data_IF_089354721066
#
_entry.id   IF_089354721066
#
_cell.length_a   1.000
_cell.length_b   1.000
_cell.length_c   1.000
_cell.angle_alpha   90.00
_cell.angle_beta   90.00
_cell.angle_gamma   90.00
#
_symmetry.space_group_name_H-M   'P 1'
#
loop_
_entity.id
_entity.type
_entity.pdbx_description
1 polymer ?
#
# COMPACT_ATOMS: atom_id res chain seq x y z
N UNK A 1 19.18 -9.78 27.10
CA UNK A 1 17.42 -8.88 26.71
C UNK A 1 17.96 -7.76 26.00
N UNK A 2 18.02 -7.82 24.76
CA UNK A 2 18.78 -7.13 23.89
C UNK A 2 17.37 -6.17 23.22
N UNK A 3 17.54 -4.95 23.76
CA UNK A 3 16.63 -4.25 23.12
C UNK A 3 17.24 -3.56 21.84
N UNK A 4 16.62 -3.59 20.78
CA UNK A 4 16.79 -3.33 19.50
C UNK A 4 15.43 -2.59 18.75
N UNK A 5 16.06 -1.72 18.64
CA UNK A 5 14.26 -0.36 18.92
C UNK A 5 13.47 -0.53 17.76
N UNK A 6 13.29 -1.12 16.59
CA UNK A 6 12.74 -0.67 15.83
C UNK A 6 11.83 -1.87 14.37
N UNK A 7 11.78 -3.01 15.05
CA UNK A 7 10.78 -3.77 14.55
C UNK A 7 9.26 -4.37 15.45
N UNK A 8 8.48 -4.48 15.06
CA UNK A 8 7.41 -4.59 15.96
C UNK A 8 6.64 -5.99 15.45
N UNK A 9 7.13 -7.50 15.99
CA UNK A 9 6.81 -8.68 15.55
C UNK A 9 6.37 -9.22 17.13
N UNK A 10 4.95 -10.01 16.71
CA UNK A 10 4.88 -11.37 17.64
C UNK A 10 5.48 -12.66 17.32
N UNK A 11 5.96 -13.03 16.14
CA UNK A 11 7.22 -13.96 15.57
C UNK A 11 7.97 -14.22 15.42
N UNK A 12 8.79 -14.86 15.43
CA UNK A 12 10.23 -15.23 15.65
C UNK A 12 10.77 -14.59 14.36
N UNK A 13 11.72 -14.00 13.88
CA UNK A 13 12.21 -13.40 12.78
C UNK A 13 13.44 -13.55 13.33
N UNK A 14 14.26 -14.17 12.20
CA UNK A 14 16.19 -13.75 12.35
C UNK A 14 16.59 -12.98 11.44
N UNK A 15 17.42 -12.77 11.89
CA UNK A 15 18.50 -11.38 12.36
C UNK A 15 18.29 -10.90 11.00
N UNK A 16 18.63 -11.64 9.66
CA UNK A 16 18.51 -11.15 8.61
C UNK A 16 17.29 -10.79 7.62
N UNK A 17 15.85 -11.65 8.21
CA UNK A 17 14.38 -10.78 7.68
C UNK A 17 14.66 -9.96 8.36
N UNK A 18 14.99 -9.23 9.28
CA UNK A 18 14.64 -8.28 10.38
C UNK A 18 15.40 -7.11 9.62
N UNK A 19 16.35 -7.58 8.99
CA UNK A 19 17.46 -6.06 8.69
C UNK A 19 16.81 -5.85 7.15
N UNK A 20 16.82 -6.80 6.68
CA UNK A 20 15.85 -6.84 5.15
C UNK A 20 14.34 -6.02 5.16
N UNK A 21 13.38 -6.41 5.66
CA UNK A 21 12.54 -5.76 6.36
C UNK A 21 12.43 -4.17 6.77
N UNK A 22 13.43 -3.79 7.14
CA UNK A 22 13.95 -2.52 7.70
C UNK A 22 14.15 -1.51 6.57
N UNK A 23 15.26 -2.27 5.61
CA UNK A 23 15.66 -1.39 4.51
C UNK A 23 15.11 -1.43 3.85
N UNK A 24 14.28 -1.87 3.66
CA UNK A 24 12.89 -1.76 2.11
C UNK A 24 12.38 -0.40 2.51
N UNK A 25 12.05 0.53 1.56
CA UNK A 25 11.33 1.85 1.62
C UNK A 25 10.05 1.28 1.63
N UNK A 26 9.67 0.86 1.32
CA UNK A 26 7.64 0.23 1.15
C UNK A 26 7.65 0.07 2.10
N UNK A 27 6.57 0.32 2.50
CA UNK A 27 5.64 -0.12 3.89
C UNK A 27 4.85 -1.63 3.57
N UNK A 28 5.47 -2.08 4.58
CA UNK A 28 5.46 -3.61 5.07
C UNK A 28 4.76 -4.46 5.90
N UNK A 29 3.50 -4.53 5.97
CA UNK A 29 3.52 -5.47 7.09
C UNK A 29 2.76 -6.76 6.44
N UNK A 30 2.98 -8.27 7.75
CA UNK A 30 2.50 -9.73 7.79
C UNK A 30 1.48 -9.42 8.29
N UNK A 31 0.87 -10.29 7.71
CA UNK A 31 -0.72 -10.61 8.22
C UNK A 31 -0.81 -11.90 8.68
N UNK A 32 -1.11 -12.77 9.91
CA UNK A 32 -1.97 -14.47 10.10
C UNK A 32 -3.00 -14.54 8.93
N UNK A 33 -3.52 -15.88 8.68
CA UNK A 33 -4.63 -16.32 8.42
C UNK A 33 -5.74 -15.38 8.91
N UNK A 34 -5.88 -15.14 9.65
CA UNK A 34 -7.15 -14.35 10.47
C UNK A 34 -7.05 -12.66 9.81
N UNK A 35 -6.14 -11.98 9.23
CA UNK A 35 -5.84 -10.84 8.88
C UNK A 35 -5.38 -9.88 10.17
N UNK A 36 -4.64 -10.44 11.03
CA UNK A 36 -4.02 -9.65 11.93
C UNK A 36 -2.46 -9.41 11.89
N UNK A 37 -2.28 -8.47 11.85
CA UNK A 37 -0.55 -8.03 11.80
C UNK A 37 0.06 -8.73 12.74
N UNK A 38 0.70 -9.40 12.50
CA UNK A 38 2.01 -10.00 13.43
C UNK A 38 3.19 -9.84 13.00
N UNK A 39 3.92 -8.76 12.05
CA UNK A 39 4.67 -8.21 12.04
C UNK A 39 4.92 -6.52 10.95
N UNK A 40 5.33 -5.65 11.10
CA UNK A 40 5.77 -4.88 9.80
C UNK A 40 7.04 -3.75 10.50
N UNK A 41 7.08 -3.25 9.18
CA UNK A 41 8.85 -2.74 9.26
C UNK A 41 8.32 -1.41 9.28
N UNK A 42 9.39 -0.14 9.64
CA UNK A 42 9.73 1.06 10.28
C UNK A 42 8.79 2.06 9.71
N UNK A 43 8.89 1.42 8.03
CA UNK A 43 8.27 2.34 6.89
C UNK A 43 6.10 2.31 7.33
N UNK A 44 5.90 1.55 7.47
CA UNK A 44 4.80 0.98 8.11
C UNK A 44 4.52 1.45 9.15
N UNK A 45 5.17 1.63 10.07
CA UNK A 45 4.84 2.81 11.19
C UNK A 45 4.91 4.37 10.86
N UNK A 46 5.74 4.59 10.30
CA UNK A 46 5.91 5.93 10.11
C UNK A 46 4.73 5.95 9.15
N UNK A 47 4.36 5.45 8.45
CA UNK A 47 2.80 6.02 7.45
C UNK A 47 1.91 5.98 8.27
N UNK A 48 1.31 5.26 8.96
CA UNK A 48 0.66 5.08 9.63
C UNK A 48 0.46 6.31 11.12
N UNK A 49 1.51 7.23 11.24
CA UNK A 49 1.35 8.39 11.82
C UNK A 49 0.82 9.68 10.80
N UNK A 50 1.09 9.58 9.35
CA UNK A 50 0.75 10.38 8.17
C UNK A 50 0.19 10.47 7.69
N UNK A 51 -1.14 9.30 7.99
CA UNK A 51 -2.00 9.21 7.17
C UNK A 51 -3.16 9.84 7.98
N UNK A 52 -4.42 10.19 7.25
CA UNK A 52 -5.76 10.58 7.67
C UNK A 52 -6.88 9.79 8.40
N UNK A 53 -7.46 10.38 9.09
CA UNK A 53 -8.45 9.61 9.78
C UNK A 53 -9.14 8.59 9.74
N UNK A 54 -9.63 8.43 8.02
CA UNK A 54 -10.13 7.29 7.93
C UNK A 54 -9.77 6.24 7.19
N UNK A 55 -8.04 6.24 6.97
CA UNK A 55 -7.03 5.16 6.52
C UNK A 55 -5.93 4.99 7.71
N UNK A 56 -5.99 3.64 8.30
CA UNK A 56 -5.28 3.73 9.24
C UNK A 56 -4.42 2.47 9.18
N UNK A 57 -2.57 1.96 9.16
CA UNK A 57 -2.17 0.99 9.48
C UNK A 57 -2.18 0.71 10.91
N UNK A 58 -2.84 -0.47 10.73
CA UNK A 58 -2.78 -1.46 11.66
C UNK A 58 -1.91 -1.55 12.63
N UNK A 59 -1.98 -1.46 13.64
CA UNK A 59 -0.77 -1.76 14.69
C UNK A 59 -0.62 -3.57 15.55
N UNK A 60 0.24 -3.81 16.10
CA UNK A 60 0.39 -5.68 15.96
C UNK A 60 -0.84 -5.73 16.49
N UNK A 61 -1.71 -6.97 16.46
CA UNK A 61 -2.77 -8.18 16.72
C UNK A 61 -3.73 -7.74 15.91
N UNK A 62 -3.34 -5.83 15.19
CA UNK A 62 -4.72 -5.66 15.24
C UNK A 62 -5.25 -5.70 13.76
N UNK A 63 -6.49 -6.15 13.39
CA UNK A 63 -7.27 -6.58 11.98
C UNK A 63 -6.91 -5.65 10.88
N UNK A 64 -6.80 -5.78 9.69
CA UNK A 64 -6.43 -4.88 8.36
C UNK A 64 -8.15 -5.19 8.00
N UNK A 65 -8.58 -6.17 7.90
CA UNK A 65 -9.98 -6.33 7.74
C UNK A 65 -10.90 -4.91 8.31
N UNK A 66 -10.76 -4.79 9.80
CA UNK A 66 -10.99 -4.39 10.38
C UNK A 66 -11.07 -2.57 10.24
N UNK A 67 -9.60 -2.25 10.00
CA UNK A 67 -9.24 -1.28 9.71
C UNK A 67 -9.68 -0.60 8.23
N UNK A 68 -9.74 -1.39 7.24
CA UNK A 68 -10.45 -1.03 6.78
C UNK A 68 -12.82 -0.96 6.43
N UNK A 69 -13.30 -1.12 7.46
CA UNK A 69 -14.13 -0.84 7.88
C UNK A 69 -14.81 0.65 7.80
N UNK A 70 -14.02 1.74 8.26
CA UNK A 70 -13.99 2.62 8.27
C UNK A 70 -14.33 3.28 6.81
N UNK A 71 -13.18 3.70 6.17
CA UNK A 71 -13.18 4.15 4.81
C UNK A 71 -13.89 3.30 4.13
N UNK A 72 -14.11 2.01 4.27
CA UNK A 72 -15.53 1.39 3.28
C UNK A 72 -17.56 2.02 3.56
N UNK A 73 -17.36 2.35 4.94
CA UNK A 73 -18.55 3.33 5.62
C UNK A 73 -19.25 4.44 5.12
N UNK A 74 -17.91 4.55 4.86
CA UNK A 74 -18.00 6.48 4.03
C UNK A 74 -17.73 6.08 2.51
N UNK A 75 -17.63 5.00 1.68
CA UNK A 75 -17.93 5.00 0.53
C UNK A 75 -16.65 4.69 -0.75
N UNK A 76 -15.33 4.01 0.05
CA UNK A 76 -14.53 4.33 -0.57
C UNK A 76 -14.04 2.99 -1.02
N UNK A 77 -14.39 3.02 -2.71
CA UNK A 77 -14.20 2.16 -3.41
C UNK A 77 -12.82 1.62 -3.23
N UNK A 78 -11.69 2.22 -3.13
CA UNK A 78 -10.16 1.56 -2.93
C UNK A 78 -10.07 0.64 -1.67
N UNK A 79 -11.07 0.90 -0.69
CA UNK A 79 -11.19 0.04 0.47
C UNK A 79 -11.68 -1.12 0.15
N UNK A 80 -13.02 -0.91 -0.46
CA UNK A 80 -13.42 -2.16 -0.91
C UNK A 80 -12.57 -3.13 -1.77
N UNK A 81 -12.61 -2.98 -2.74
CA UNK A 81 -11.07 -3.41 -3.69
C UNK A 81 -10.11 -4.07 -2.84
N UNK A 82 -9.93 -3.46 -2.05
CA UNK A 82 -8.55 -3.37 -1.25
C UNK A 82 -8.80 -5.27 -0.45
N UNK A 83 -9.88 -4.97 0.67
CA UNK A 83 -10.64 -5.62 1.54
C UNK A 83 -10.69 -7.14 0.63
N UNK A 84 -11.51 -7.30 -0.24
CA UNK A 84 -11.78 -8.28 -1.29
C UNK A 84 -10.47 -9.01 -1.42
N UNK A 85 -9.35 -8.05 -2.01
CA UNK A 85 -8.28 -9.02 -2.69
C UNK A 85 -7.40 -9.33 -1.17
N UNK A 86 -7.91 -8.85 0.02
CA UNK A 86 -6.73 -9.41 1.11
C UNK A 86 -7.58 -10.57 1.58
N UNK A 87 -8.74 -10.76 0.89
CA UNK A 87 -9.77 -11.95 1.59
C UNK A 87 -9.23 -13.59 0.77
N UNK A 88 -9.45 -12.70 -1.03
CA UNK A 88 -8.82 -13.41 -1.76
C UNK A 88 -7.57 -14.62 -1.68
N UNK A 89 -6.72 -13.58 -0.92
CA UNK A 89 -5.27 -13.96 -0.93
C UNK A 89 -5.05 -14.98 0.45
N UNK A 90 -6.08 -14.39 1.18
CA UNK A 90 -5.83 -15.07 2.89
C UNK A 90 -6.31 -16.59 2.59
N UNK A 91 -7.53 -16.91 1.80
CA UNK A 91 -8.36 -17.65 1.47
C UNK A 91 -7.70 -18.62 0.35
N UNK A 92 -6.37 -18.13 0.16
CA UNK A 92 -5.43 -18.68 -0.66
C UNK A 92 -6.01 -19.12 -2.21
N UNK A 93 -7.33 -18.50 -2.50
CA UNK A 93 -8.26 -18.36 -4.12
C UNK A 93 -6.90 -17.33 -4.82
N UNK A 94 -6.26 -16.67 -4.34
CA UNK A 94 -5.20 -15.87 -5.13
C UNK A 94 -3.59 -16.17 -4.57
N UNK A 95 -2.84 -16.35 -5.36
CA UNK A 95 -1.27 -15.90 -5.02
C UNK A 95 -0.84 -14.76 -4.70
N UNK A 96 -0.79 -14.12 -5.19
CA UNK A 96 -1.10 -12.39 -5.50
C UNK A 96 -1.98 -11.64 -5.67
N UNK A 97 -2.44 -10.74 -5.51
CA UNK A 97 -3.32 -9.33 -5.43
C UNK A 97 -2.41 -8.48 -5.40
N UNK A 98 -2.82 -7.48 -6.67
CA UNK A 98 -1.78 -5.84 -7.14
C UNK A 98 -3.26 -4.98 -6.98
N UNK A 99 -3.51 -4.05 -6.71
CA UNK A 99 -4.21 -2.64 -7.11
C UNK A 99 -3.36 -1.43 -7.16
N UNK A 100 -4.14 -0.47 -7.44
CA UNK A 100 -3.57 1.23 -7.57
C UNK A 100 -4.50 1.50 -6.45
N UNK A 101 -4.22 2.33 -5.21
CA UNK A 101 -5.34 3.44 -4.41
C UNK A 101 -4.65 4.52 -4.42
N UNK A 102 -5.48 5.60 -3.90
CA UNK A 102 -4.67 7.30 -3.97
C UNK A 102 -5.42 7.38 -2.34
N UNK A 103 -4.23 7.47 -1.67
CA UNK A 103 -4.80 8.31 -0.27
C UNK A 103 -3.86 9.74 0.15
N UNK A 104 -4.49 10.36 0.56
CA UNK A 104 -4.25 11.43 1.65
C UNK A 104 -3.35 11.42 2.44
N UNK A 105 -1.81 11.94 2.48
CA UNK A 105 -1.00 11.65 2.97
C UNK A 105 -0.52 13.07 3.26
N UNK A 106 -0.62 13.41 4.57
CA UNK A 106 0.09 14.60 5.48
C UNK A 106 -0.36 15.66 4.39
N UNK A 107 -1.59 15.84 4.04
CA UNK A 107 -2.75 17.01 3.20
C UNK A 107 -2.18 16.94 1.92
N UNK A 108 -1.68 15.77 1.17
CA UNK A 108 -1.46 15.82 -0.01
C UNK A 108 -1.99 14.24 -0.66
N UNK A 109 -2.42 14.24 -1.77
CA UNK A 109 -2.79 13.01 -2.68
C UNK A 109 -1.80 12.67 -2.92
N UNK A 110 -1.86 10.62 -2.72
CA UNK A 110 -0.12 10.21 -3.06
C UNK A 110 -0.73 9.22 -4.06
N UNK A 111 0.15 8.54 -4.80
CA UNK A 111 -0.44 6.48 -5.53
C UNK A 111 0.36 6.08 -4.83
N UNK A 112 -0.32 4.87 -4.11
CA UNK A 112 -0.05 3.69 -3.88
C UNK A 112 -0.13 2.40 -4.97
N UNK A 113 0.86 1.60 -5.05
CA UNK A 113 0.71 0.14 -5.21
C UNK A 113 0.74 -0.47 -4.31
N UNK A 114 -0.89 -1.15 -4.06
CA UNK A 114 -0.36 -2.33 -3.15
C UNK A 114 -0.61 -3.56 -3.35
N UNK A 115 0.13 -4.34 -3.27
CA UNK A 115 0.64 -5.95 -3.32
C UNK A 115 0.46 -6.41 -1.78
N UNK A 116 -0.28 -8.08 -2.17
CA UNK A 116 -1.07 -8.58 -0.98
C UNK A 116 -0.25 -10.07 -2.03
N UNK A 117 0.66 -10.79 -0.99
CA UNK A 117 1.53 -12.29 -1.48
C UNK A 117 0.55 -13.29 -0.35
N UNK A 118 0.68 -13.93 -0.99
CA UNK A 118 0.37 -14.95 0.26
C UNK A 118 1.43 -16.03 0.64
N UNK A 119 1.95 -15.95 2.03
CA UNK A 119 2.86 -16.70 2.29
C UNK A 119 2.63 -18.15 2.40
N UNK A 120 1.84 -18.68 1.43
CA UNK A 120 1.63 -20.18 1.33
C UNK A 120 1.62 -20.61 1.92
N UNK A 121 2.16 -22.11 2.41
CA UNK A 121 1.74 -22.80 3.72
C UNK A 121 1.53 -22.27 4.91
N UNK A 122 2.39 -21.95 5.24
CA UNK A 122 2.11 -20.86 6.91
C UNK A 122 0.82 -20.40 6.91
N UNK A 123 -0.12 -20.22 6.17
CA UNK A 123 -1.30 -19.52 6.39
C UNK A 123 -1.20 -17.83 6.68
N UNK A 124 -1.44 -16.85 5.72
CA UNK A 124 -1.05 -15.41 5.89
C UNK A 124 -0.48 -14.82 4.70
N UNK A 125 -0.55 -13.84 4.74
CA UNK A 125 -0.48 -12.90 3.51
C UNK A 125 1.00 -11.55 4.11
N UNK A 126 1.61 -11.39 3.11
CA UNK A 126 2.27 -9.64 3.29
C UNK A 126 2.17 -9.10 1.81
N UNK A 127 1.54 -7.70 3.03
CA UNK A 127 0.75 -6.32 3.00
C UNK A 127 1.83 -4.91 2.47
N UNK A 128 2.22 -5.02 1.31
CA UNK A 128 3.16 -3.79 0.62
C UNK A 128 2.79 -2.74 -0.27
N UNK A 129 2.90 -1.47 0.34
CA UNK A 129 2.20 -0.19 0.23
C UNK A 129 3.73 0.33 -0.21
N UNK A 130 3.43 0.71 -2.22
CA UNK A 130 4.44 0.72 -2.61
C UNK A 130 4.29 2.83 -3.12
N UNK A 131 4.90 3.45 -2.73
CA UNK A 131 4.54 5.17 -3.48
C UNK A 131 5.35 4.76 -4.97
N UNK A 132 4.19 5.22 -5.74
CA UNK A 132 4.70 5.21 -7.23
C UNK A 132 3.88 6.33 -7.39
N UNK A 133 3.74 7.74 -7.06
CA UNK A 133 3.15 8.89 -7.54
C UNK A 133 3.99 9.69 -8.13
N UNK A 134 5.61 9.64 -8.36
CA UNK A 134 6.34 10.12 -9.06
C UNK A 134 6.14 9.25 -10.82
N UNK A 135 5.93 8.32 -10.37
CA UNK A 135 5.60 7.29 -11.96
C UNK A 135 4.25 7.72 -13.00
N UNK A 136 3.37 8.10 -11.75
CA UNK A 136 2.09 8.74 -11.88
C UNK A 136 2.30 10.31 -12.60
N UNK A 137 2.32 11.10 -12.17
CA UNK A 137 2.86 12.28 -12.52
C UNK A 137 3.71 12.31 -13.60
N UNK A 138 4.87 11.77 -13.85
CA UNK A 138 5.79 11.46 -15.30
C UNK A 138 4.34 11.37 -16.20
N UNK A 139 3.97 10.40 -16.17
CA UNK A 139 2.76 9.83 -17.07
C UNK A 139 1.55 11.16 -17.48
N UNK A 140 1.27 11.62 -16.08
CA UNK A 140 0.70 12.77 -16.75
C UNK A 140 1.37 14.08 -17.23
N UNK A 141 1.75 14.38 -16.81
CA UNK A 141 3.19 15.54 -17.24
C UNK A 141 3.77 15.09 -18.59
N UNK A 142 3.85 14.11 -19.02
CA UNK A 142 4.08 13.69 -20.58
C UNK A 142 2.54 13.44 -21.49
N UNK A 143 1.77 13.55 -21.22
CA UNK A 143 -0.06 13.40 -21.63
C UNK A 143 -0.42 14.70 -21.84
N UNK A 144 -0.19 15.50 -20.50
CA UNK A 144 -0.72 16.94 -20.88
C UNK A 144 0.53 17.45 -21.88
N UNK A 145 2.05 17.46 -21.62
CA UNK A 145 2.64 17.99 -22.89
C UNK A 145 2.40 17.59 -24.34
N UNK A 146 1.92 16.39 -24.48
CA UNK A 146 1.48 16.05 -25.89
C UNK A 146 0.05 16.86 -26.28
N UNK A 147 -0.54 17.03 -25.46
CA UNK A 147 -2.06 17.34 -25.74
C UNK A 147 -1.68 18.54 -26.42
N UNK A 148 -0.98 19.05 -24.92
CA UNK A 148 -0.27 20.94 -25.65
C UNK A 148 0.12 21.14 -26.90
N UNK A 149 0.89 20.02 -27.43
CA UNK A 149 1.59 20.41 -28.27
C UNK A 149 0.66 20.01 -29.58
N UNK A 150 -0.36 18.59 -29.35
CA UNK A 150 -1.37 18.50 -30.70
C UNK A 150 -2.02 19.74 -30.59
N UNK A 151 -2.38 20.61 -29.40
CA UNK A 151 -3.45 21.52 -29.19
C UNK A 151 -2.98 22.86 -29.97
N UNK A 152 -1.71 22.61 -29.90
CA UNK A 152 -1.34 24.06 -30.79
C UNK A 152 -0.46 23.86 -32.26
N UNK A 153 -0.52 22.70 -32.46
CA UNK A 153 -0.12 22.31 -33.87
C UNK A 153 -1.43 22.55 -35.00
N UNK A 154 -2.71 21.76 -33.88
CA UNK A 154 -3.85 21.68 -35.09
C UNK A 154 -4.39 23.16 -35.13
N UNK A 155 -4.07 24.11 -34.19
CA UNK A 155 -4.48 25.22 -34.00
C UNK A 155 -3.43 26.27 -35.28
N UNK A 156 -2.50 25.73 -35.51
CA UNK A 156 -1.50 26.44 -36.20
C UNK A 156 -1.75 25.98 -37.89
N UNK A 157 -1.97 24.80 -38.05
CA UNK A 157 -2.31 24.44 -39.53
C UNK A 157 -4.00 24.91 -40.62
N UNK A 158 -4.52 26.19 -39.66
CA UNK A 158 -5.79 27.05 -40.40
C UNK A 158 -5.15 28.02 -40.71
N UNK A 159 -3.49 28.46 -40.54
CA UNK A 159 -3.16 29.41 -41.04
C UNK A 159 -2.18 29.75 -41.59
N UNK A 160 -2.40 28.52 -42.90
CA UNK A 160 -1.32 29.30 -44.15
C UNK A 160 -2.63 28.91 -45.21
#
# INVERSE_FOLDING_TARGET
>A
MVKQDHIFSIIELDEVSFAILNALRSQIAILNAEGEVVAFNKQWKKAGQELERNWSHPELEESILKSLQTPLAEGNDFALRLLLGIKEVLNQELGTFETKIALTVGGQKKWFRVTVNSLGYEQGAVLIYEDVSDQTEEKNYLREARQLFESHFNNSLYGI
#
